data_IF_870879665479
#
_entry.id   IF_870879665479
#
_cell.length_a   1.000
_cell.length_b   1.000
_cell.length_c   1.000
_cell.angle_alpha   90.00
_cell.angle_beta   90.00
_cell.angle_gamma   90.00
#
_symmetry.space_group_name_H-M   'P 1'
#
loop_
_entity.id
_entity.type
_entity.pdbx_description
1 polymer ?
#
# COMPACT_ATOMS: atom_id res chain seq x y z
N UNK A 1 -2.97 -0.04 22.58
CA UNK A 1 -2.63 0.45 21.56
C UNK A 1 -2.17 -0.27 20.57
N UNK A 2 -1.55 -1.52 20.35
CA UNK A 2 -0.50 -2.09 19.74
C UNK A 2 -2.28 -3.48 18.92
N UNK A 3 -2.74 -3.56 20.12
CA UNK A 3 -3.82 -4.88 19.86
C UNK A 3 -5.00 -3.98 19.35
N UNK A 4 -4.93 -2.79 19.13
CA UNK A 4 -6.86 -1.77 18.81
C UNK A 4 -6.52 -2.11 16.96
N UNK A 5 -5.31 -2.87 16.53
CA UNK A 5 -5.24 -3.20 14.78
C UNK A 5 -5.49 -4.37 14.33
N UNK A 6 -5.49 -5.18 15.54
CA UNK A 6 -5.96 -7.02 14.99
C UNK A 6 -7.53 -7.26 15.02
N UNK A 7 -7.90 -7.97 14.07
CA UNK A 7 -9.14 -7.61 13.10
C UNK A 7 -9.50 -6.71 12.48
N UNK A 8 -8.95 -5.76 12.64
CA UNK A 8 -9.34 -4.24 12.40
C UNK A 8 -8.20 -3.50 10.98
N UNK A 9 -7.27 -4.05 9.85
CA UNK A 9 -6.28 -3.49 9.16
C UNK A 9 -6.54 -2.10 8.42
N UNK A 10 -8.19 -2.20 7.87
CA UNK A 10 -8.84 -0.76 7.22
C UNK A 10 -9.60 -0.42 7.83
N UNK A 11 -9.78 -0.30 8.84
CA UNK A 11 -11.19 0.67 9.57
C UNK A 11 -10.41 1.02 10.29
N UNK A 12 -10.26 1.33 11.88
CA UNK A 12 -9.83 2.53 12.33
C UNK A 12 -8.34 3.04 12.08
N UNK A 13 -7.45 2.46 11.53
CA UNK A 13 -6.30 2.53 11.36
C UNK A 13 -6.41 3.71 9.62
N UNK A 14 -7.48 3.64 8.59
CA UNK A 14 -7.66 4.32 7.56
C UNK A 14 -8.36 5.68 8.38
N UNK A 15 -9.35 5.68 9.48
CA UNK A 15 -9.94 6.58 10.23
C UNK A 15 -9.00 7.36 10.99
N UNK A 16 -7.97 7.11 11.31
CA UNK A 16 -6.69 7.75 11.64
C UNK A 16 -6.02 8.93 10.79
N UNK A 17 -5.95 7.82 9.86
CA UNK A 17 -5.07 8.65 8.56
C UNK A 17 -6.01 9.99 8.01
N UNK A 18 -7.41 9.59 8.16
CA UNK A 18 -8.06 10.72 7.87
C UNK A 18 -8.51 11.56 7.96
N UNK A 19 -8.60 11.66 9.78
CA UNK A 19 -8.32 12.50 11.06
C UNK A 19 -6.86 12.68 11.36
N UNK A 20 -6.05 12.74 10.94
CA UNK A 20 -4.39 13.23 11.34
C UNK A 20 -4.45 14.05 9.73
N UNK A 21 -4.73 13.36 8.41
CA UNK A 21 -4.58 14.60 7.86
C UNK A 21 -5.37 16.02 8.03
N UNK A 22 -6.78 15.78 8.59
CA UNK A 22 -7.29 17.01 8.71
C UNK A 22 -7.19 17.78 9.54
N UNK A 23 -6.35 17.00 10.60
CA UNK A 23 -5.83 17.70 12.18
C UNK A 23 -4.76 19.00 11.20
N UNK A 24 -3.80 18.03 10.39
CA UNK A 24 -2.24 18.65 10.65
C UNK A 24 -2.99 20.06 9.59
N UNK A 25 -3.64 19.97 8.46
CA UNK A 25 -4.54 21.28 7.98
C UNK A 25 -4.96 22.30 8.65
N UNK A 26 -5.31 21.83 9.47
CA UNK A 26 -5.97 22.95 10.71
C UNK A 26 -4.57 23.45 11.70
N UNK A 27 -3.87 22.62 11.93
CA UNK A 27 -2.53 23.01 13.00
C UNK A 27 -1.79 24.11 12.00
N UNK A 28 -1.73 23.49 11.06
CA UNK A 28 -0.55 24.61 9.56
C UNK A 28 -1.44 24.48 8.41
N UNK A 29 -1.62 26.17 8.46
CA UNK A 29 -2.25 26.64 6.98
C UNK A 29 -1.68 26.11 5.88
N UNK A 30 0.01 26.59 5.98
CA UNK A 30 0.56 26.42 4.76
C UNK A 30 0.75 25.02 4.21
N UNK A 31 0.30 23.95 4.95
CA UNK A 31 0.22 22.58 4.47
C UNK A 31 -1.39 22.42 3.21
N UNK A 32 -0.67 22.26 2.01
CA UNK A 32 -1.82 21.95 0.69
C UNK A 32 -2.39 20.74 1.35
N UNK A 33 -2.76 20.61 2.26
CA UNK A 33 -3.44 18.99 2.13
C UNK A 33 -4.47 18.28 0.97
N UNK A 34 -4.99 19.28 0.40
CA UNK A 34 -5.84 18.80 -0.88
C UNK A 34 -5.19 18.34 -2.17
N UNK A 35 -3.45 19.23 -1.99
CA UNK A 35 -2.31 19.09 -3.25
C UNK A 35 -1.73 17.83 -2.33
N UNK A 36 -2.19 16.40 -1.72
CA UNK A 36 -1.30 15.64 -1.23
C UNK A 36 -1.07 14.29 -2.14
N UNK A 37 0.15 13.89 -2.13
CA UNK A 37 -0.17 11.78 -2.20
C UNK A 37 0.31 11.68 -0.87
N UNK A 38 0.13 10.19 -0.89
CA UNK A 38 0.33 9.06 0.25
C UNK A 38 1.14 8.40 -0.39
N UNK A 39 2.50 7.85 0.42
CA UNK A 39 3.36 6.91 0.72
C UNK A 39 3.36 5.77 1.78
N UNK A 40 3.04 5.04 1.42
CA UNK A 40 3.49 3.48 2.31
C UNK A 40 4.24 2.16 1.42
N UNK A 41 5.06 1.43 2.87
CA UNK A 41 5.96 0.44 2.52
C UNK A 41 5.16 -0.40 3.38
N UNK A 42 5.11 -2.12 3.08
CA UNK A 42 4.50 -3.11 3.51
C UNK A 42 3.45 -2.60 4.16
N UNK A 43 2.75 -2.87 5.67
CA UNK A 43 1.57 -2.86 6.04
C UNK A 43 0.89 -1.16 5.31
N UNK A 44 2.09 -0.41 5.50
CA UNK A 44 2.10 0.90 4.84
C UNK A 44 1.62 0.73 3.07
N UNK A 45 2.28 -0.07 2.41
CA UNK A 45 2.05 -0.33 1.11
C UNK A 45 0.51 -1.18 1.03
N UNK A 46 -0.10 -1.76 2.02
CA UNK A 46 -1.50 -2.56 1.76
C UNK A 46 -2.51 -1.49 2.07
N UNK A 47 -1.79 -0.24 2.86
CA UNK A 47 -3.24 0.99 3.27
C UNK A 47 -3.13 1.63 1.71
N UNK A 48 -1.70 1.72 0.93
CA UNK A 48 -2.49 2.71 -0.25
C UNK A 48 -3.02 1.96 -1.01
N UNK A 49 -2.76 0.56 -1.14
CA UNK A 49 -4.12 -0.74 -2.15
C UNK A 49 -5.23 -0.04 -1.56
N UNK A 50 -5.44 0.18 0.02
CA UNK A 50 -6.85 0.07 0.62
C UNK A 50 -7.31 0.92 0.28
N UNK A 51 -7.04 2.53 0.51
CA UNK A 51 -6.78 3.60 0.09
C UNK A 51 -7.24 4.14 -1.44
N UNK A 52 -6.45 3.37 -2.42
CA UNK A 52 -7.37 3.54 -3.50
C UNK A 52 -8.48 2.85 -3.79
N UNK A 53 -8.74 2.23 -2.65
CA UNK A 53 -10.43 1.83 -3.13
C UNK A 53 -11.53 2.06 -2.16
N UNK A 54 -11.29 3.11 -1.10
CA UNK A 54 -11.55 3.13 -0.04
C UNK A 54 -11.93 5.03 0.49
N UNK A 55 -10.71 5.65 -0.28
CA UNK A 55 -10.76 7.03 0.44
C UNK A 55 -9.93 7.33 -1.54
N UNK A 56 -11.01 7.42 -2.92
CA UNK A 56 -10.69 7.54 -3.95
C UNK A 56 -10.08 8.33 -4.29
N UNK A 57 -10.52 9.79 -3.45
CA UNK A 57 -10.73 11.32 -3.56
C UNK A 57 -9.09 12.00 -3.10
N UNK A 58 -8.86 11.27 -1.81
CA UNK A 58 -8.00 12.12 -0.63
C UNK A 58 -7.03 12.60 -1.17
N UNK A 59 -6.08 11.42 -2.33
CA UNK A 59 -4.63 12.12 -2.85
C UNK A 59 -4.37 12.13 -4.37
N UNK A 60 -3.94 12.88 -4.63
CA UNK A 60 -2.94 13.01 -6.34
C UNK A 60 -2.64 11.75 -6.59
N UNK A 61 -1.55 11.32 -6.06
CA UNK A 61 -0.81 10.12 -6.57
C UNK A 61 -0.52 8.86 -4.56
N UNK A 62 -0.51 8.05 -5.13
CA UNK A 62 0.34 7.10 -4.60
C UNK A 62 1.26 6.26 -4.45
N UNK A 63 2.55 5.87 -3.58
CA UNK A 63 3.28 4.93 -3.88
C UNK A 63 3.12 3.98 -2.98
N UNK A 64 2.68 3.01 -3.47
CA UNK A 64 2.84 1.36 -3.09
C UNK A 64 4.41 0.86 -2.64
N UNK A 65 4.83 0.39 -1.38
CA UNK A 65 6.22 -0.53 -1.35
C UNK A 65 5.55 -1.41 -1.05
N UNK A 66 6.19 -2.40 -1.52
CA UNK A 66 6.10 -3.84 -1.10
C UNK A 66 4.65 -4.13 -0.22
N UNK A 67 3.37 -3.71 -0.59
CA UNK A 67 2.04 -4.13 0.08
C UNK A 67 1.53 -4.98 -0.05
N UNK A 68 0.23 -5.57 0.35
CA UNK A 68 -0.50 -6.62 0.26
C UNK A 68 -1.62 -6.30 -0.63
N UNK A 69 -2.00 -6.71 -1.90
CA UNK A 69 -2.95 -7.08 -2.52
C UNK A 69 -3.77 -7.97 -2.69
N UNK A 70 -3.90 -9.00 -2.43
CA UNK A 70 -4.65 -9.65 -2.11
C UNK A 70 -4.47 -10.64 -0.81
N UNK A 71 -5.29 -10.12 0.58
CA UNK A 71 -4.91 -10.87 0.97
C UNK A 71 -5.54 -12.41 1.20
N UNK A 72 -5.78 -13.31 0.28
CA UNK A 72 -6.38 -14.55 0.04
C UNK A 72 -4.85 -15.61 -0.22
N UNK A 73 -3.87 -14.99 -1.69
CA UNK A 73 -2.65 -15.31 -1.57
C UNK A 73 -1.43 -14.76 -0.37
N UNK A 74 -1.87 -13.76 -0.22
CA UNK A 74 -0.68 -13.60 0.57
C UNK A 74 -0.77 -14.52 2.27
N UNK A 75 -1.25 -14.83 2.65
CA UNK A 75 -2.02 -16.49 3.55
C UNK A 75 -1.51 -17.66 3.37
N UNK A 76 -0.59 -17.84 2.15
CA UNK A 76 -0.35 -18.93 1.57
C UNK A 76 1.06 -18.68 0.97
N UNK A 77 1.52 -17.52 0.99
CA UNK A 77 2.79 -17.10 0.24
C UNK A 77 3.65 -16.36 0.98
N UNK A 78 3.45 -15.81 2.55
CA UNK A 78 4.33 -15.19 3.27
C UNK A 78 5.25 -16.09 4.36
N UNK A 79 6.55 -15.72 4.21
CA UNK A 79 7.21 -16.35 5.37
C UNK A 79 6.69 -16.14 6.94
N UNK A 80 5.73 -15.42 7.33
CA UNK A 80 5.56 -15.00 8.35
C UNK A 80 3.90 -15.33 8.74
N UNK A 81 3.36 -16.70 8.39
CA UNK A 81 2.39 -17.11 8.60
C UNK A 81 1.66 -16.54 10.20
N UNK A 82 2.75 -16.67 11.04
CA UNK A 82 2.30 -16.68 12.48
C UNK A 82 1.90 -15.22 12.67
N UNK A 83 1.98 -14.04 11.83
CA UNK A 83 1.75 -12.83 12.39
C UNK A 83 0.61 -12.70 11.30
N UNK A 84 0.51 -13.17 9.56
CA UNK A 84 -0.64 -13.05 9.23
C UNK A 84 -2.13 -13.35 10.04
N UNK A 85 -2.01 -14.49 10.76
CA UNK A 85 -2.41 -15.62 11.01
C UNK A 85 -3.19 -14.68 12.60
N UNK A 86 -2.17 -14.37 13.07
CA UNK A 86 -2.25 -13.55 14.34
C UNK A 86 -3.67 -12.62 14.13
N UNK A 87 -3.00 -11.40 13.15
CA UNK A 87 -3.64 -10.44 12.80
C UNK A 87 -5.20 -10.57 12.11
N UNK A 88 -5.16 -11.92 11.66
CA UNK A 88 -6.54 -12.18 11.10
C UNK A 88 -7.77 -13.05 12.04
N UNK A 89 -6.76 -13.54 13.19
CA UNK A 89 -7.49 -14.40 14.21
C UNK A 89 -7.09 -15.97 13.64
N UNK A 90 -6.86 -16.36 12.63
CA UNK A 90 -6.26 -17.90 12.54
C UNK A 90 -6.14 -17.73 10.89
N UNK A 91 -6.09 -19.12 10.32
CA UNK A 91 -5.34 -19.24 8.98
C UNK A 91 -6.68 -19.32 7.74
N UNK A 92 -6.42 -18.68 6.16
CA UNK A 92 -7.17 -17.72 5.85
C UNK A 92 -8.53 -19.14 5.38
N UNK A 93 -7.93 -20.12 5.58
CA UNK A 93 -9.33 -21.54 5.30
C UNK A 93 -10.11 -21.68 7.02
N UNK A 94 -10.02 -20.98 7.80
CA UNK A 94 -10.75 -21.54 9.20
C UNK A 94 -11.45 -20.29 9.09
N UNK A 95 -10.64 -18.75 8.83
CA UNK A 95 -11.28 -17.39 8.86
C UNK A 95 -11.42 -16.76 7.47
N UNK A 96 -11.89 -17.43 6.89
CA UNK A 96 -12.08 -16.42 5.23
C UNK A 96 -12.94 -15.19 5.36
N UNK A 97 -13.53 -14.71 6.57
CA UNK A 97 -14.58 -13.68 6.50
C UNK A 97 -13.20 -12.50 6.92
N UNK A 98 -12.35 -12.93 7.44
CA UNK A 98 -11.94 -11.74 8.27
C UNK A 98 -10.78 -11.58 6.88
N UNK A 99 -10.15 -12.24 6.30
CA UNK A 99 -9.42 -11.54 5.55
C UNK A 99 -10.10 -10.81 4.16
N UNK A 100 -11.23 -11.40 4.11
CA UNK A 100 -12.02 -10.59 2.69
C UNK A 100 -12.42 -9.00 2.93
N UNK A 101 -12.86 -8.94 4.20
CA UNK A 101 -13.31 -7.96 4.51
C UNK A 101 -12.64 -6.64 4.34
N UNK A 102 -10.70 -7.00 4.47
CA UNK A 102 -10.10 -6.11 4.39
C UNK A 102 -9.17 -6.08 3.28
N UNK A 103 -9.77 -6.66 2.56
CA UNK A 103 -8.39 -7.39 1.11
C UNK A 103 -8.92 -6.38 0.01
N UNK A 104 -7.68 -5.91 -0.44
CA UNK A 104 -8.27 -4.71 -1.62
C UNK A 104 -8.31 -5.07 -2.88
N UNK A 105 -8.25 -6.35 -3.31
CA UNK A 105 -8.16 -6.91 -4.61
C UNK A 105 -9.86 -6.60 -4.59
N UNK A 106 -10.43 -7.16 -3.66
CA UNK A 106 -11.97 -6.78 -3.78
C UNK A 106 -12.28 -5.65 -3.87
N UNK A 107 -11.84 -4.33 -3.82
CA UNK A 107 -11.92 -3.11 -4.36
C UNK A 107 -11.59 -2.35 -5.77
N UNK A 108 -10.67 -3.17 -6.39
CA UNK A 108 -10.17 -2.64 -7.62
C UNK A 108 -11.09 -1.63 -8.87
N UNK A 109 -12.43 -2.35 -8.44
CA UNK A 109 -13.19 -1.72 -9.75
C UNK A 109 -13.24 0.02 -9.18
N UNK A 110 -12.62 0.30 -8.36
CA UNK A 110 -12.91 1.59 -7.58
C UNK A 110 -11.91 2.16 -7.70
N UNK A 111 -10.34 1.56 -7.96
CA UNK A 111 -9.20 2.62 -8.29
C UNK A 111 -9.41 3.31 -9.44
N UNK A 112 -8.50 4.95 -9.23
CA UNK A 112 -8.76 5.67 -10.02
C UNK A 112 -7.33 6.44 -9.40
N UNK A 113 -6.91 6.32 -8.43
CA UNK A 113 -5.64 7.53 -8.49
C UNK A 113 -4.64 6.72 -8.97
N UNK A 114 -3.51 7.43 -9.31
CA UNK A 114 -2.43 7.37 -10.36
C UNK A 114 -1.41 6.56 -9.18
N UNK A 115 -0.99 5.70 -9.65
CA UNK A 115 0.16 4.59 -8.23
C UNK A 115 1.39 4.24 -8.71
N UNK A 116 2.40 4.53 -7.86
CA UNK A 116 3.66 3.99 -8.47
C UNK A 116 3.84 2.41 -7.22
N UNK A 117 4.16 1.61 -7.85
CA UNK A 117 4.21 0.46 -7.62
C UNK A 117 5.26 -0.15 -7.12
N UNK A 118 6.38 -0.36 -6.31
CA UNK A 118 7.73 -0.73 -5.88
C UNK A 118 7.65 -2.31 -5.54
N UNK A 119 8.58 -3.10 -5.90
CA UNK A 119 8.45 -4.14 -5.05
C UNK A 119 10.35 -4.72 -5.46
N UNK A 120 10.39 -5.92 -4.70
CA UNK A 120 11.82 -6.83 -4.84
C UNK A 120 11.39 -8.25 -5.16
N UNK A 121 12.12 -8.62 -5.47
CA UNK A 121 12.23 -10.11 -6.10
C UNK A 121 12.30 -11.39 -5.14
N UNK A 122 13.36 -10.64 -3.84
CA UNK A 122 13.57 -11.94 -3.09
C UNK A 122 12.86 -11.34 -1.89
N UNK A 123 12.14 -10.43 -1.80
CA UNK A 123 10.70 -10.59 -0.69
C UNK A 123 9.97 -11.83 -0.56
N UNK A 124 10.18 -12.41 0.82
CA UNK A 124 9.49 -13.40 0.91
C UNK A 124 8.68 -13.30 2.04
N UNK A 125 8.65 -11.67 2.84
CA UNK A 125 7.59 -11.08 3.83
C UNK A 125 6.31 -11.04 2.53
N UNK A 126 6.57 -10.21 1.81
CA UNK A 126 5.44 -9.77 1.23
C UNK A 126 5.93 -10.13 -0.47
N UNK A 127 5.41 -11.07 -0.42
CA UNK A 127 5.99 -11.64 -2.11
C UNK A 127 5.90 -10.60 -3.19
N UNK A 128 7.20 -10.64 -3.78
CA UNK A 128 7.01 -9.50 -5.23
C UNK A 128 5.28 -9.87 -6.16
N UNK A 129 5.28 -11.19 -5.95
CA UNK A 129 3.92 -11.15 -6.79
C UNK A 129 2.49 -10.32 -6.23
N UNK A 130 2.69 -9.87 -4.97
CA UNK A 130 1.90 -8.83 -4.84
C UNK A 130 1.87 -7.65 -5.30
N UNK A 131 2.94 -6.76 -5.84
CA UNK A 131 3.16 -6.08 -6.49
C UNK A 131 3.14 -6.04 -7.70
N UNK A 132 3.19 -7.20 -8.83
CA UNK A 132 3.11 -7.79 -9.65
C UNK A 132 1.48 -7.67 -9.99
N UNK A 133 0.80 -7.88 -9.16
CA UNK A 133 -0.99 -8.21 -9.03
C UNK A 133 -1.33 -6.48 -9.25
N UNK A 134 -0.85 -5.98 -8.14
CA UNK A 134 -1.23 -4.35 -8.16
C UNK A 134 -0.78 -3.49 -9.80
N UNK A 135 0.09 -4.05 -10.10
CA UNK A 135 0.19 -3.22 -11.32
C UNK A 135 -0.29 -3.58 -12.18
N UNK A 136 -0.05 -4.93 -12.63
CA UNK A 136 -1.47 -5.81 -13.21
C UNK A 136 -2.97 -5.23 -13.10
N UNK A 137 -3.06 -5.13 -11.95
CA UNK A 137 -5.03 -4.15 -11.33
C UNK A 137 -5.01 -2.72 -12.23
N UNK A 138 -4.24 -1.90 -12.17
CA UNK A 138 -3.41 -0.75 -12.81
C UNK A 138 -3.87 -0.34 -14.44
N UNK A 139 -2.97 -1.07 -14.55
CA UNK A 139 -2.88 -1.37 -16.10
C UNK A 139 -4.01 -1.88 -16.43
N UNK A 140 -4.93 -2.82 -16.33
CA UNK A 140 -5.82 -3.61 -16.91
C UNK A 140 -7.09 -2.51 -16.75
N UNK A 141 -7.52 -1.46 -15.34
CA UNK A 141 -7.98 -0.61 -15.27
C UNK A 141 -7.72 0.73 -16.05
N UNK A 142 -6.71 0.84 -16.70
CA UNK A 142 -6.37 1.66 -17.79
C UNK A 142 -5.40 3.22 -16.63
N UNK A 143 -5.20 2.85 -15.49
CA UNK A 143 -4.96 3.71 -14.57
C UNK A 143 -3.30 3.91 -14.46
N UNK A 144 -2.91 5.44 -14.89
CA UNK A 144 -1.82 6.14 -14.76
C UNK A 144 -0.88 4.93 -13.44
N UNK A 145 -0.26 4.46 -14.27
CA UNK A 145 0.93 3.94 -12.73
C UNK A 145 2.13 3.17 -13.24
N UNK A 146 3.15 3.33 -12.84
CA UNK A 146 4.79 2.68 -12.99
C UNK A 146 5.06 1.80 -11.67
N UNK A 147 6.12 0.75 -12.25
CA UNK A 147 6.48 -0.40 -11.99
C UNK A 147 7.86 -0.15 -11.37
N UNK A 148 8.20 -0.44 -10.25
CA UNK A 148 9.72 -0.46 -10.25
C UNK A 148 9.89 -1.82 -9.40
N UNK A 149 10.60 -2.68 -9.72
CA UNK A 149 11.17 -4.08 -9.37
C UNK A 149 12.88 -3.83 -8.74
N UNK A 150 13.56 -4.12 -7.69
CA UNK A 150 14.31 -3.75 -7.60
C UNK A 150 15.09 -6.22 -7.83
N UNK A 151 15.62 -6.75 -7.98
CA UNK A 151 16.08 -8.21 -8.29
C UNK A 151 16.65 -8.55 -7.20
N UNK A 152 17.17 -7.72 -6.66
CA UNK A 152 18.31 -8.33 -5.59
C UNK A 152 18.09 -7.44 -4.36
N UNK A 153 17.08 -7.06 -4.07
CA UNK A 153 16.67 -6.88 -2.71
C UNK A 153 15.79 -7.43 -1.95
N UNK A 154 15.42 -7.54 -0.96
CA UNK A 154 14.77 -7.84 0.43
C UNK A 154 13.22 -7.44 0.26
N UNK A 155 12.74 -7.55 1.27
CA UNK A 155 11.70 -6.78 1.89
C UNK A 155 12.24 -5.31 2.26
N UNK A 156 13.60 -4.76 2.61
CA UNK A 156 14.48 -3.78 2.45
C UNK A 156 14.98 -3.10 1.62
N UNK A 157 14.95 -2.18 0.99
CA UNK A 157 15.93 -1.60 0.15
C UNK A 157 17.41 -0.69 0.68
N UNK A 158 18.22 -2.06 0.74
CA UNK A 158 19.58 -1.81 1.56
C UNK A 158 20.81 -1.46 1.08
N UNK A 159 20.59 -1.64 -0.67
CA UNK A 159 21.95 -1.85 -1.56
C UNK A 159 22.14 0.09 -1.63
N UNK A 160 23.02 0.61 -1.15
CA UNK A 160 23.14 2.35 -1.69
C UNK A 160 22.84 2.72 -3.20
N UNK A 161 23.08 2.24 -4.47
CA UNK A 161 22.63 2.60 -5.78
C UNK A 161 21.08 2.25 -5.99
N UNK A 162 20.60 1.16 -5.44
CA UNK A 162 18.92 0.81 -5.06
C UNK A 162 18.69 1.92 -4.56
N UNK A 163 19.09 2.32 -3.28
CA UNK A 163 18.06 3.10 -2.41
C UNK A 163 18.23 4.51 -3.39
N UNK A 164 19.47 5.03 -3.66
CA UNK A 164 18.97 5.95 -4.66
C UNK A 164 18.50 6.52 -5.81
N UNK A 165 18.30 4.97 -6.77
CA UNK A 165 16.93 4.77 -7.57
C UNK A 165 15.70 4.61 -7.10
N UNK A 166 15.23 4.23 -5.56
CA UNK A 166 13.94 4.32 -5.09
C UNK A 166 13.99 5.81 -4.70
N UNK A 167 14.69 6.84 -3.98
CA UNK A 167 14.65 7.94 -4.38
C UNK A 167 14.35 8.89 -5.21
N UNK A 168 15.10 8.16 -6.18
CA UNK A 168 15.27 9.60 -7.71
C UNK A 168 14.12 9.10 -7.98
N UNK A 169 12.97 7.90 -8.15
CA UNK A 169 11.85 7.37 -9.10
C UNK A 169 10.88 7.76 -8.10
N UNK A 170 11.08 8.10 -6.99
CA UNK A 170 9.67 8.27 -5.63
C UNK A 170 9.40 9.84 -6.21
N UNK A 171 10.71 10.76 -5.97
CA UNK A 171 10.57 12.22 -6.14
C UNK A 171 9.80 12.66 -7.85
N UNK A 172 10.54 11.66 -8.35
CA UNK A 172 9.95 11.96 -9.95
C UNK A 172 8.43 11.75 -9.80
N UNK A 173 8.17 10.95 -9.76
CA UNK A 173 6.83 10.75 -9.33
C UNK A 173 5.89 11.27 -8.67
N UNK A 174 5.97 11.98 -7.85
CA UNK A 174 5.75 12.79 -6.62
C UNK A 174 5.83 14.02 -7.32
N UNK A 175 6.69 14.40 -8.12
CA UNK A 175 7.08 16.00 -8.69
C UNK A 175 5.88 16.17 -10.37
N UNK A 176 5.50 15.01 -10.35
CA UNK A 176 4.50 14.69 -11.95
C UNK A 176 2.92 15.14 -11.04
N UNK A 177 2.93 14.17 -9.91
CA UNK A 177 1.56 14.70 -9.36
C UNK A 177 1.49 16.23 -8.66
N UNK A 178 2.42 16.47 -7.56
CA UNK A 178 2.27 17.75 -7.07
C UNK A 178 2.76 18.94 -7.72
N UNK A 179 1.82 19.74 -8.30
CA UNK A 179 2.00 20.80 -8.88
C UNK A 179 2.18 21.71 -7.77
N UNK A 180 4.19 22.72 -8.33
CA UNK A 180 4.10 24.00 -7.36
C UNK A 180 3.25 25.34 -7.90
#
# INVERSE_FOLDING_TARGET
>A
FTDSINKDWGGKPLEDLKLGLAAAGKQDPQLDIANACALGASYGGYMMNWIAGQWTDGFKCLVQHDGVFDARAMAYETEELWFDEWEHGGPYFQVPEEYEKWNPVNHVTKWKTPMLVITSEKDFRIPYTQGLATFTALQRRGEPSQLLVFPDENHWVLKGANSVQWHQTVFNWLGTYLKK
#
